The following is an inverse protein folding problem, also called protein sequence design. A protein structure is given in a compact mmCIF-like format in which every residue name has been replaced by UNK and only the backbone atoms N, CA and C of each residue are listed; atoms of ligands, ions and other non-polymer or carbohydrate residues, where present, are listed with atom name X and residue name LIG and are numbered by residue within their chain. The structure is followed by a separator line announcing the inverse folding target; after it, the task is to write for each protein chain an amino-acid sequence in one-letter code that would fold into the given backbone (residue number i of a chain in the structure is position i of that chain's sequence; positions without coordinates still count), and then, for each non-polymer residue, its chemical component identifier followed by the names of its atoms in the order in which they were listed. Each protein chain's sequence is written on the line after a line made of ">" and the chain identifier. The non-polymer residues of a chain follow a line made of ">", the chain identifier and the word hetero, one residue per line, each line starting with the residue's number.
data_IF_605155226464
#
_entry.id   IF_605155226464
#
_cell.length_a   1.000
_cell.length_b   1.000
_cell.length_c   1.000
_cell.angle_alpha   90.00
_cell.angle_beta   90.00
_cell.angle_gamma   90.00
#
_symmetry.space_group_name_H-M   'P 1'
#
loop_
_entity.id
_entity.type
_entity.pdbx_description
1 polymer ?
#
# COMPACT_ATOMS: atom_id res chain seq x y z
N UNK A 1 -8.93 14.67 4.75
CA UNK A 1 -8.88 13.79 6.09
C UNK A 1 -7.89 12.66 5.78
N UNK A 2 -7.02 12.54 6.20
CA UNK A 2 -6.22 10.85 6.40
C UNK A 2 -7.29 10.33 6.84
N UNK A 3 -7.93 8.85 6.61
CA UNK A 3 -8.61 8.20 7.36
C UNK A 3 -8.44 6.64 7.47
N UNK A 4 -6.89 6.15 7.23
CA UNK A 4 -5.99 5.36 7.90
C UNK A 4 -6.07 5.27 9.11
N UNK A 5 -5.86 3.68 9.85
CA UNK A 5 -6.44 3.02 11.26
C UNK A 5 -4.97 2.28 11.51
N UNK A 6 -4.32 2.20 12.36
CA UNK A 6 -3.43 0.81 12.79
C UNK A 6 -4.23 -0.19 12.84
N UNK A 7 -3.68 -1.15 12.55
CA UNK A 7 -3.97 -2.61 12.76
C UNK A 7 -3.57 -3.51 11.37
N UNK A 8 -4.37 -4.68 11.25
CA UNK A 8 -3.82 -5.59 10.36
C UNK A 8 -5.49 -5.52 9.45
N UNK A 9 -4.90 -5.71 8.13
CA UNK A 9 -5.89 -5.77 6.90
C UNK A 9 -6.01 -6.41 5.73
N UNK A 10 -6.67 -6.60 5.18
CA UNK A 10 -5.92 -7.41 3.70
C UNK A 10 -6.68 -6.33 2.74
N UNK A 11 -5.81 -5.95 2.28
CA UNK A 11 -6.22 -4.95 1.00
C UNK A 11 -5.88 -5.15 -0.71
N UNK A 12 -7.16 -4.50 -1.26
CA UNK A 12 -7.47 -5.06 -2.70
C UNK A 12 -8.11 -4.25 -3.67
N UNK A 13 -8.15 -4.10 -4.65
CA UNK A 13 -8.30 -3.11 -5.61
C UNK A 13 -9.59 -3.92 -6.62
N UNK A 14 -10.77 -3.47 -5.96
CA UNK A 14 -11.50 -4.32 -6.88
C UNK A 14 -12.26 -5.83 -6.05
N UNK A 15 -13.07 -6.17 -6.64
CA UNK A 15 -13.16 -7.91 -6.35
C UNK A 15 -12.35 -9.05 -6.12
N UNK A 16 -11.91 -9.45 -4.93
CA UNK A 16 -10.86 -10.62 -5.81
C UNK A 16 -9.49 -10.38 -5.91
N UNK A 17 -9.47 -9.35 -6.04
CA UNK A 17 -7.76 -8.64 -6.99
C UNK A 17 -6.78 -8.18 -5.34
N UNK A 18 -6.34 -9.17 -4.76
CA UNK A 18 -5.32 -9.01 -3.63
C UNK A 18 -3.92 -8.10 -3.44
N UNK A 19 -3.39 -7.27 -2.92
CA UNK A 19 -2.74 -6.69 -2.65
C UNK A 19 -1.65 -7.81 -2.00
N UNK A 20 -0.70 -8.01 -2.76
CA UNK A 20 0.47 -9.82 -2.04
C UNK A 20 1.53 -9.01 -2.55
N UNK A 21 2.77 -9.97 -2.78
CA UNK A 21 4.07 -9.90 -3.17
C UNK A 21 3.96 -11.17 -4.56
N UNK A 22 5.00 -10.56 -5.20
CA UNK A 22 5.92 -11.68 -5.87
C UNK A 22 7.07 -11.34 -6.26
N UNK A 23 7.89 -12.26 -6.23
CA UNK A 23 9.82 -11.52 -6.17
C UNK A 23 10.24 -10.33 -5.75
N UNK A 24 9.77 -9.96 -4.47
CA UNK A 24 9.71 -8.51 -3.85
C UNK A 24 8.87 -7.39 -4.81
N UNK A 25 8.22 -8.09 -5.63
CA UNK A 25 7.35 -6.61 -6.01
C UNK A 25 6.14 -6.82 -5.41
N UNK A 26 5.11 -5.77 -5.28
CA UNK A 26 3.97 -5.58 -4.95
C UNK A 26 2.92 -5.45 -5.97
N UNK A 27 2.44 -6.72 -5.85
CA UNK A 27 1.26 -7.32 -6.86
C UNK A 27 -0.13 -6.94 -6.44
N UNK A 28 -1.25 -7.29 -7.85
CA UNK A 28 -1.91 -7.86 -7.05
C UNK A 28 -2.05 -9.51 -7.68
N UNK A 29 -2.68 -10.11 -6.36
CA UNK A 29 -2.50 -11.51 -6.99
C UNK A 29 -4.34 -11.82 -7.05
N UNK A 30 -4.41 -13.04 -7.77
CA UNK A 30 -6.46 -13.53 -8.07
C UNK A 30 -6.14 -14.15 -6.72
N UNK A 31 -7.38 -14.15 -5.76
CA UNK A 31 -7.95 -14.93 -4.91
C UNK A 31 -6.73 -15.07 -3.72
N UNK A 32 -5.03 -14.66 -3.95
CA UNK A 32 -4.09 -14.61 -2.95
C UNK A 32 -4.17 -13.63 -1.61
N UNK A 33 -5.04 -14.22 -0.81
CA UNK A 33 -5.21 -13.12 0.69
C UNK A 33 -3.91 -12.99 1.31
N UNK A 34 -3.73 -11.70 1.89
CA UNK A 34 -2.08 -11.51 2.09
C UNK A 34 -2.62 -10.49 3.64
N UNK A 35 -2.19 -10.96 4.80
CA UNK A 35 -2.23 -9.77 5.66
C UNK A 35 -1.38 -8.74 5.68
N UNK A 36 -1.80 -7.76 5.84
CA UNK A 36 -0.74 -6.35 5.92
C UNK A 36 -0.89 -6.03 7.01
N UNK A 37 -0.42 -5.46 7.49
CA UNK A 37 -0.08 -4.56 9.46
C UNK A 37 0.08 -2.72 8.45
N UNK A 38 -0.62 -2.18 8.79
CA UNK A 38 -1.17 -0.57 8.35
C UNK A 38 -0.51 0.46 9.66
N UNK A 39 0.32 0.46 9.88
CA UNK A 39 1.11 1.31 11.32
C UNK A 39 1.15 2.69 10.55
N UNK A 40 0.77 3.62 11.85
CA UNK A 40 0.92 4.88 11.71
C UNK A 40 2.33 5.47 12.33
N UNK A 41 3.27 6.24 11.70
CA UNK A 41 4.02 7.01 11.59
C UNK A 41 3.58 8.69 11.95
N UNK A 42 3.67 9.16 12.87
CA UNK A 42 3.81 10.47 13.15
C UNK A 42 4.96 11.39 13.03
N UNK A 43 4.74 12.22 12.61
CA UNK A 43 5.94 13.09 12.26
C UNK A 43 6.10 14.11 14.11
N UNK A 44 4.96 14.38 14.16
CA UNK A 44 4.63 15.49 14.82
C UNK A 44 3.56 15.20 15.49
N UNK A 45 2.98 15.45 16.50
CA UNK A 45 1.36 15.12 17.28
C UNK A 45 0.26 16.15 16.11
N UNK A 46 0.58 17.32 15.74
CA UNK A 46 -0.36 18.34 15.03
C UNK A 46 -0.45 17.33 13.29
N UNK A 47 1.07 16.70 12.86
CA UNK A 47 0.84 15.93 11.43
C UNK A 47 -0.32 15.10 11.09
N UNK A 48 -0.61 15.06 9.86
CA UNK A 48 -1.65 13.88 9.87
C UNK A 48 -0.66 12.27 9.60
N UNK A 49 -1.50 11.36 10.05
CA UNK A 49 -0.56 9.77 10.15
C UNK A 49 -0.03 9.85 8.76
N UNK A 50 1.35 9.42 8.43
CA UNK A 50 1.71 8.26 7.73
C UNK A 50 1.60 7.43 7.86
N UNK A 51 1.20 6.37 6.64
CA UNK A 51 1.44 4.92 7.53
C UNK A 51 2.63 4.25 6.62
N UNK A 52 2.70 2.95 7.17
CA UNK A 52 3.93 2.13 6.97
C UNK A 52 2.59 1.31 6.20
N UNK A 53 2.98 0.27 5.32
CA UNK A 53 1.91 -0.58 5.05
C UNK A 53 2.76 -1.93 4.85
N UNK A 54 3.16 -3.10 5.86
CA UNK A 54 4.13 -4.01 6.07
C UNK A 54 3.47 -5.12 6.03
N UNK A 55 4.33 -6.15 5.61
CA UNK A 55 4.26 -7.51 5.40
C UNK A 55 4.71 -8.46 6.38
N UNK A 56 4.42 -9.90 6.61
CA UNK A 56 5.29 -11.06 7.39
C UNK A 56 5.37 -12.00 5.70
N UNK A 57 6.52 -12.13 5.13
CA UNK A 57 5.90 -13.53 4.31
C UNK A 57 5.98 -14.75 5.31
N UNK A 58 4.96 -15.59 5.15
CA UNK A 58 4.64 -17.20 5.50
C UNK A 58 5.87 -17.44 6.02
N UNK A 59 6.37 -17.99 7.21
CA UNK A 59 7.50 -18.22 7.84
C UNK A 59 8.70 -17.87 7.84
N UNK A 60 8.70 -15.93 7.87
CA UNK A 60 9.62 -15.53 7.97
C UNK A 60 9.17 -14.49 9.33
N UNK A 61 10.50 -14.45 9.86
CA UNK A 61 10.29 -13.26 11.27
C UNK A 61 10.36 -11.72 10.97
N UNK A 62 11.06 -11.50 9.33
CA UNK A 62 11.21 -10.37 8.74
C UNK A 62 9.81 -9.24 7.93
N UNK A 63 9.75 -8.40 8.95
CA UNK A 63 8.82 -7.32 8.01
C UNK A 63 9.56 -7.23 6.80
N UNK A 64 9.04 -6.82 5.60
CA UNK A 64 8.48 -6.32 4.43
C UNK A 64 7.60 -4.89 4.65
N UNK A 65 8.35 -3.65 3.97
CA UNK A 65 7.60 -2.69 3.72
C UNK A 65 7.15 -2.02 2.54
N UNK A 66 5.49 -1.83 2.08
CA UNK A 66 5.30 -1.60 0.50
C UNK A 66 6.34 -0.33 0.55
N UNK A 67 7.37 0.06 -0.87
CA UNK A 67 8.06 0.96 -0.88
C UNK A 67 7.89 1.32 -2.16
N UNK A 68 7.97 2.65 -2.72
CA UNK A 68 8.18 2.91 -4.10
C UNK A 68 9.71 3.51 -4.14
N UNK A 69 9.68 2.59 -5.83
CA UNK A 69 11.11 2.81 -6.08
C UNK A 69 11.04 4.68 -6.65
N UNK A 70 12.34 4.74 -6.20
CA UNK A 70 12.06 6.06 -6.15
C UNK A 70 13.58 6.27 -7.17
N UNK A 71 14.34 5.32 -7.57
CA UNK A 71 15.95 5.39 -8.40
C UNK A 71 15.99 6.56 -9.43
N UNK A 72 16.86 7.06 -9.39
CA UNK A 72 17.02 7.69 -11.14
C UNK A 72 17.72 7.51 -11.87
N UNK A 73 16.24 7.37 -13.08
CA UNK A 73 16.58 6.62 -14.31
C UNK A 73 15.82 5.52 -14.41
N UNK A 74 14.86 5.03 -14.04
CA UNK A 74 14.54 4.03 -14.11
C UNK A 74 12.66 4.82 -14.39
N UNK A 75 12.29 4.97 -15.53
CA UNK A 75 11.10 5.08 -16.02
C UNK A 75 10.13 4.30 -15.11
N UNK A 76 10.32 3.40 -14.69
CA UNK A 76 9.04 2.31 -13.90
C UNK A 76 9.25 3.04 -12.31
N UNK A 77 8.02 3.50 -12.34
CA UNK A 77 7.62 3.90 -10.33
C UNK A 77 7.15 2.57 -9.86
N UNK A 78 8.15 1.83 -10.04
CA UNK A 78 7.39 0.05 -9.59
C UNK A 78 7.65 0.21 -8.11
N UNK A 79 6.44 -0.37 -7.48
CA UNK A 79 5.77 -0.38 -5.89
C UNK A 79 6.29 -1.77 -5.48
N UNK A 80 7.75 -1.84 -4.37
CA UNK A 80 8.72 -3.16 -4.14
C UNK A 80 8.22 -3.64 -2.66
N UNK A 81 8.76 -4.42 -2.37
CA UNK A 81 8.56 -4.72 -0.91
C UNK A 81 10.27 -4.96 -0.29
N UNK A 82 10.73 -3.78 0.54
CA UNK A 82 12.10 -3.55 1.03
C UNK A 82 11.90 -4.06 2.37
N UNK A 83 13.40 -3.93 3.49
CA UNK A 83 13.21 -3.78 4.68
C UNK A 83 12.92 -2.63 5.00
N UNK A 84 11.96 -2.46 6.15
CA UNK A 84 11.41 -1.21 6.94
C UNK A 84 12.72 -0.76 7.05
N UNK A 85 13.39 0.65 7.04
CA UNK A 85 14.06 1.77 7.82
C UNK A 85 14.14 1.89 8.88
N UNK A 86 15.22 1.34 9.61
CA UNK A 86 15.28 1.93 10.85
C UNK A 86 16.41 3.06 11.20
N UNK A 87 16.14 3.74 12.45
CA UNK A 87 15.05 4.27 13.29
C UNK A 87 13.90 4.90 12.61
N UNK A 88 14.03 5.20 11.11
CA UNK A 88 12.92 6.30 10.74
C UNK A 88 13.24 5.90 9.11
N UNK A 89 11.90 5.69 8.67
CA UNK A 89 11.45 5.15 7.55
C UNK A 89 11.84 5.95 6.49
N UNK A 90 11.72 5.53 5.79
CA UNK A 90 12.31 6.64 4.14
C UNK A 90 10.91 6.83 3.91
N UNK A 91 11.16 8.39 3.29
CA UNK A 91 9.71 8.95 2.41
C UNK A 91 8.90 7.66 1.28
N UNK A 92 9.60 7.07 0.93
CA UNK A 92 9.36 6.04 -0.33
C UNK A 92 9.02 5.12 0.23
N UNK A 93 8.67 4.23 2.18
CA UNK A 93 7.97 3.40 2.26
C UNK A 93 6.92 4.41 2.80
N UNK A 94 6.54 5.62 2.33
CA UNK A 94 5.36 6.31 3.66
C UNK A 94 4.47 6.26 2.59
N UNK A 95 3.06 6.42 3.28
CA UNK A 95 1.92 6.21 2.31
C UNK A 95 0.70 7.30 3.08
N UNK A 96 -0.09 7.88 2.38
CA UNK A 96 -1.19 8.51 2.60
C UNK A 96 -2.28 7.53 2.21
N UNK A 97 -3.74 7.74 3.12
CA UNK A 97 -4.35 7.21 2.83
C UNK A 97 -5.86 8.27 2.01
N UNK A 98 -5.54 8.61 1.18
CA UNK A 98 -6.60 10.00 0.46
C UNK A 98 -7.97 9.35 0.45
N UNK A 99 -8.60 10.30 0.08
CA UNK A 99 -10.61 10.61 -0.78
C UNK A 99 -11.05 9.25 0.35
N UNK A 100 -10.75 8.93 1.55
CA UNK A 100 -10.68 7.93 2.23
C UNK A 100 -12.50 8.21 2.58
N UNK A 101 -13.16 6.38 2.52
CA UNK A 101 -14.50 6.32 2.91
C UNK A 101 -14.78 5.46 3.77
N UNK A 102 -15.06 5.63 4.92
CA UNK A 102 -15.18 4.73 5.82
C UNK A 102 -16.21 4.34 6.08
N UNK A 103 -16.30 3.09 5.81
CA UNK A 103 -17.68 1.85 6.16
C UNK A 103 -18.20 2.05 7.98
N UNK A 104 -19.06 1.92 7.83
CA UNK A 104 -19.94 2.39 9.43
C UNK A 104 -20.03 0.66 9.44
N UNK A 105 -18.96 -0.37 9.96
CA UNK A 105 -18.99 -1.95 10.71
C UNK A 105 -17.60 -1.92 11.12
N UNK A 106 -17.45 -2.37 11.97
CA UNK A 106 -16.75 -2.65 13.12
C UNK A 106 -15.43 -4.24 12.83
N UNK A 107 -14.37 -4.52 12.54
CA UNK A 107 -14.02 -3.95 12.43
C UNK A 107 -13.67 -2.98 10.80
N UNK A 108 -13.50 -1.84 10.84
CA UNK A 108 -13.96 -0.85 9.38
C UNK A 108 -13.27 -1.22 7.99
N UNK A 109 -13.95 -1.30 6.80
CA UNK A 109 -13.88 -1.14 5.46
C UNK A 109 -13.27 0.18 5.82
N UNK A 110 -12.70 0.51 4.72
CA UNK A 110 -11.86 2.05 4.13
C UNK A 110 -12.03 1.84 2.49
N UNK A 111 -12.54 2.73 1.66
CA UNK A 111 -11.52 2.96 0.54
C UNK A 111 -11.37 4.25 0.59
N UNK A 112 -9.94 3.84 -0.03
CA UNK A 112 -9.06 4.74 0.09
C UNK A 112 -8.35 4.94 -1.58
N UNK A 113 -7.86 5.98 -1.74
CA UNK A 113 -5.87 6.08 -2.75
C UNK A 113 -5.02 5.97 -1.64
N UNK A 114 -3.89 4.96 -1.86
CA UNK A 114 -2.78 4.83 -1.50
C UNK A 114 -1.75 6.30 -2.17
N UNK A 115 -1.54 6.62 -1.73
CA UNK A 115 -0.32 8.28 -2.50
C UNK A 115 0.67 8.38 -1.57
N UNK A 116 1.72 8.24 -2.57
CA UNK A 116 2.68 8.18 -2.02
C UNK A 116 3.39 9.10 -1.18
N UNK A 117 4.40 9.71 -0.38
CA UNK A 117 4.71 11.03 0.51
C UNK A 117 6.40 10.92 -0.52
N UNK A 118 6.55 10.08 -1.15
CA UNK A 118 7.89 10.61 -1.53
C UNK A 118 8.10 11.26 -2.98
N UNK A 119 6.97 10.60 -3.66
CA UNK A 119 6.63 11.30 -4.97
C UNK A 119 4.93 11.52 -4.68
N UNK A 120 4.73 12.74 -4.32
CA UNK A 120 3.18 12.93 -4.27
C UNK A 120 1.84 13.03 -4.93
N UNK A 121 2.69 13.50 -6.28
CA UNK A 121 1.38 13.09 -7.64
C UNK A 121 1.23 11.94 -8.04
N UNK A 122 1.90 10.79 -7.38
CA UNK A 122 1.44 9.41 -7.75
C UNK A 122 0.38 8.61 -6.73
N UNK A 123 -0.10 7.83 -7.04
CA UNK A 123 -0.60 6.51 -6.14
C UNK A 123 -0.61 5.04 -6.67
N UNK A 124 -0.44 4.42 -5.60
CA UNK A 124 -0.81 2.81 -5.97
C UNK A 124 -1.57 2.28 -6.64
N UNK A 125 -1.81 1.96 -7.72
CA UNK A 125 -2.19 1.39 -8.96
C UNK A 125 -1.76 0.13 -9.70
N UNK A 126 -2.70 -0.85 -10.49
CA UNK A 126 -2.18 -1.52 -11.57
C UNK A 126 -1.47 -0.63 -12.51
N UNK A 127 -0.41 -0.71 -12.86
CA UNK A 127 1.00 -0.44 -13.71
C UNK A 127 2.12 -0.92 -13.66
N UNK A 128 3.20 -0.07 -14.78
CA UNK A 128 4.35 -1.07 -14.69
C UNK A 128 4.77 -1.71 -15.54
N UNK A 129 5.58 -2.43 -16.01
CA UNK A 129 5.64 -3.30 -17.36
C UNK A 129 7.23 -4.38 -16.35
N UNK A 130 6.68 -4.71 -15.75
CA UNK A 130 7.81 -5.87 -15.21
C UNK A 130 6.99 -7.51 -15.43
N UNK A 131 8.04 -8.61 -15.60
CA UNK A 131 7.41 -9.31 -16.69
C UNK A 131 7.23 -10.76 -15.53
N UNK A 132 5.66 -10.84 -15.06
CA UNK A 132 4.93 -11.04 -14.30
C UNK A 132 4.08 -12.39 -14.62
N UNK A 133 4.03 -13.86 -14.38
CA UNK A 133 3.12 -14.52 -14.45
C UNK A 133 1.44 -14.11 -14.48
N UNK A 134 0.92 -14.91 -15.28
CA UNK A 134 -0.54 -14.42 -15.91
C UNK A 134 -1.36 -14.00 -14.25
N UNK A 135 -1.52 -15.06 -13.47
CA UNK A 135 -1.85 -14.79 -12.08
C UNK A 135 -1.64 -13.61 -11.53
N UNK A 136 -0.51 -12.92 -11.68
CA UNK A 136 -0.16 -11.44 -10.92
C UNK A 136 -0.08 -10.12 -12.21
N UNK A 137 -0.60 -8.94 -11.37
CA UNK A 137 -0.49 -7.69 -12.25
C UNK A 137 0.19 -6.74 -11.18
N UNK A 138 1.39 -6.00 -12.00
CA UNK A 138 2.41 -5.50 -11.39
C UNK A 138 1.79 -4.38 -10.73
N UNK A 139 1.94 -3.72 -9.77
CA UNK A 139 1.45 -2.30 -9.05
C UNK A 139 2.76 -0.86 -9.29
N UNK A 140 2.48 0.04 -9.10
CA UNK A 140 3.11 1.04 -9.65
C UNK A 140 2.56 2.60 -9.00
N UNK A 141 3.17 3.14 -9.08
CA UNK A 141 3.00 4.72 -8.86
C UNK A 141 2.43 4.85 -10.35
N UNK A 142 1.15 5.36 -10.18
CA UNK A 142 0.45 6.22 -11.46
C UNK A 142 0.29 7.11 -11.04
N UNK A 143 0.25 8.62 -12.20
CA UNK A 143 -0.60 9.84 -11.62
C UNK A 143 -1.84 10.05 -11.19
N UNK A 144 -1.99 10.91 -9.84
CA UNK A 144 -3.43 11.11 -9.14
C UNK A 144 -4.13 11.08 -10.14
N UNK A 145 -5.60 10.63 -10.07
CA UNK A 145 -6.98 10.54 -10.98
C UNK A 145 -7.87 10.81 -9.80
N UNK A 146 -8.20 11.81 -9.74
CA UNK A 146 -9.45 11.83 -8.72
C UNK A 146 -10.47 11.47 -9.10
N UNK A 147 -10.94 10.31 -8.16
CA UNK A 147 -12.54 9.86 -8.27
C UNK A 147 -12.13 8.17 -9.40
N UNK A 148 -10.90 8.25 -9.68
CA UNK A 148 -10.45 6.76 -10.19
C UNK A 148 -11.14 5.66 -9.47
N UNK A 149 -11.18 4.80 -9.69
CA UNK A 149 -11.77 3.19 -9.54
C UNK A 149 -10.46 2.65 -9.31
N UNK A 150 -9.51 2.75 -10.10
CA UNK A 150 -8.51 1.81 -10.60
C UNK A 150 -7.39 2.17 -9.65
N UNK A 151 -7.49 3.36 -9.18
CA UNK A 151 -6.68 3.65 -7.93
C UNK A 151 -7.51 3.71 -6.29
N UNK A 152 -8.43 3.09 -6.25
CA UNK A 152 -9.61 2.86 -5.43
C UNK A 152 -9.22 1.57 -4.70
N UNK A 153 -8.28 1.54 -3.44
CA UNK A 153 -8.22 0.10 -2.49
C UNK A 153 -9.30 0.37 -1.54
N UNK A 154 -9.77 -1.01 -1.21
CA UNK A 154 -10.33 -1.27 -0.60
C UNK A 154 -9.57 -1.86 0.65
N UNK A 155 -9.53 -1.62 1.82
CA UNK A 155 -8.63 -1.78 2.88
C UNK A 155 -9.55 -1.97 4.11
N UNK A 156 -9.61 -3.52 4.03
CA UNK A 156 -10.35 -4.30 5.14
C UNK A 156 -9.87 -4.80 6.11
N UNK A 157 -10.05 -4.19 7.12
CA UNK A 157 -9.80 -4.51 8.74
C UNK A 157 -10.25 -5.55 9.20
N UNK A 158 -9.13 -6.10 9.78
CA UNK A 158 -9.39 -7.38 10.55
C UNK A 158 -9.13 -7.33 11.93
N UNK A 159 -7.97 -6.38 12.36
CA UNK A 159 -8.02 -5.94 13.89
C UNK A 159 -7.51 -4.53 13.60
N UNK A 160 -7.64 -3.85 14.93
CA UNK A 160 -7.22 -2.85 15.06
C UNK A 160 -6.22 -2.46 15.98
N UNK A 161 -5.34 -1.67 16.48
CA UNK A 161 -4.58 -2.21 17.33
C UNK A 161 -4.63 -0.80 18.18
#
# INVERSE_FOLDING_TARGET
>A
MSGGQEGTAHISLGEDNFLTEYTNHAVVGLGTKTEWHVKAYQITDDSPPLFMILMKSDGSTEERCLTLDTNPGESENNIMLEPPETPRPKTSQLWTFEEAIVMKRYPPIMLARIQSVARPWLSAAIGGNVPLPRLYQNIAGTPNEPGSESQRWRVDYMSLD
#
